data_IF_953100232729
#
_entry.id   IF_953100232729
#
_cell.length_a   1.000
_cell.length_b   1.000
_cell.length_c   1.000
_cell.angle_alpha   90.00
_cell.angle_beta   90.00
_cell.angle_gamma   90.00
#
_symmetry.space_group_name_H-M   'P 1'
#
loop_
_entity.id
_entity.type
_entity.pdbx_description
1 polymer ?
2 non-polymer ?
#
# COMPACT_ATOMS: atom_id res chain seq x y z
N UNK A 2 12.84 -14.69 3.76
CA UNK A 2 11.71 -14.43 4.67
C UNK A 2 11.00 -13.07 4.42
N UNK A 3 11.72 -12.11 3.86
CA UNK A 3 11.28 -10.73 3.62
C UNK A 3 9.94 -10.62 2.87
N UNK A 4 9.67 -11.50 1.91
CA UNK A 4 8.43 -11.53 1.12
C UNK A 4 7.20 -11.75 2.00
N UNK A 5 7.27 -12.72 2.93
CA UNK A 5 6.18 -12.97 3.88
C UNK A 5 6.01 -11.80 4.86
N UNK A 6 7.10 -11.18 5.30
CA UNK A 6 7.06 -9.98 6.14
C UNK A 6 6.40 -8.78 5.43
N UNK A 7 6.65 -8.63 4.12
CA UNK A 7 5.97 -7.71 3.19
C UNK A 7 4.46 -7.99 3.08
N UNK A 8 4.12 -9.21 2.66
CA UNK A 8 2.75 -9.68 2.39
C UNK A 8 1.83 -9.57 3.60
N UNK A 9 2.30 -9.92 4.80
CA UNK A 9 1.55 -9.81 6.07
C UNK A 9 1.10 -8.37 6.37
N UNK A 10 1.90 -7.38 5.99
CA UNK A 10 1.68 -5.98 6.32
C UNK A 10 0.74 -5.21 5.41
N UNK A 11 0.78 -5.45 4.10
CA UNK A 11 -0.24 -4.83 3.21
C UNK A 11 -1.67 -5.29 3.53
N UNK A 12 -1.86 -6.52 4.03
CA UNK A 12 -3.19 -7.01 4.45
C UNK A 12 -3.77 -6.19 5.62
N UNK A 13 -2.88 -5.66 6.46
CA UNK A 13 -3.19 -4.83 7.62
C UNK A 13 -3.74 -3.44 7.23
N UNK A 14 -3.63 -3.07 5.95
CA UNK A 14 -4.12 -1.80 5.40
C UNK A 14 -5.41 -1.96 4.61
N UNK A 15 -5.63 -3.09 3.91
CA UNK A 15 -6.83 -3.24 3.05
C UNK A 15 -8.12 -3.08 3.87
N UNK A 16 -8.20 -3.77 5.01
CA UNK A 16 -9.41 -3.82 5.86
C UNK A 16 -9.71 -2.50 6.59
N UNK A 17 -8.69 -1.69 6.84
CA UNK A 17 -8.83 -0.38 7.48
C UNK A 17 -9.31 0.70 6.50
N UNK A 18 -8.82 0.68 5.26
CA UNK A 18 -9.26 1.61 4.23
C UNK A 18 -10.74 1.50 3.89
N UNK A 19 -11.29 0.28 3.93
CA UNK A 19 -12.71 0.03 3.64
C UNK A 19 -13.65 0.66 4.68
N UNK A 20 -13.14 0.95 5.87
CA UNK A 20 -13.87 1.69 6.92
C UNK A 20 -13.91 3.21 6.68
N UNK A 21 -12.88 3.79 6.06
CA UNK A 21 -12.62 5.23 6.07
C UNK A 21 -13.56 6.03 5.17
N UNK A 22 -14.20 5.39 4.18
CA UNK A 22 -15.21 6.02 3.33
C UNK A 22 -16.45 6.45 4.13
N UNK A 23 -16.68 5.88 5.32
CA UNK A 23 -17.78 6.35 6.19
C UNK A 23 -17.60 7.77 6.74
N UNK A 24 -16.35 8.24 6.84
CA UNK A 24 -15.98 9.54 7.41
C UNK A 24 -15.41 10.50 6.37
N UNK A 25 -14.72 9.99 5.35
CA UNK A 25 -14.19 10.79 4.24
C UNK A 25 -15.20 10.99 3.09
N UNK A 26 -16.03 9.99 2.80
CA UNK A 26 -16.88 9.90 1.58
C UNK A 26 -16.18 10.37 0.28
N UNK A 27 -14.89 10.02 0.11
CA UNK A 27 -14.03 10.49 -1.00
C UNK A 27 -13.72 9.41 -2.06
N UNK A 28 -13.45 9.80 -3.32
CA UNK A 28 -13.01 8.90 -4.39
C UNK A 28 -11.55 8.43 -4.22
N UNK A 29 -10.78 9.01 -3.30
CA UNK A 29 -9.38 8.65 -3.06
C UNK A 29 -9.23 7.21 -2.59
N UNK A 30 -10.15 6.73 -1.76
CA UNK A 30 -10.16 5.36 -1.24
C UNK A 30 -10.48 4.34 -2.36
N UNK A 31 -11.31 4.75 -3.33
CA UNK A 31 -11.55 4.04 -4.59
C UNK A 31 -10.34 4.04 -5.56
N UNK A 32 -9.18 4.56 -5.14
CA UNK A 32 -7.86 4.39 -5.78
C UNK A 32 -6.86 3.74 -4.83
N UNK A 33 -6.77 4.21 -3.58
CA UNK A 33 -5.80 3.73 -2.60
C UNK A 33 -6.00 2.24 -2.32
N UNK A 34 -7.12 1.86 -1.72
CA UNK A 34 -7.39 0.45 -1.40
C UNK A 34 -7.71 -0.35 -2.66
N UNK A 35 -8.16 0.30 -3.73
CA UNK A 35 -8.29 -0.35 -5.03
C UNK A 35 -6.92 -0.90 -5.49
N UNK A 36 -5.83 -0.17 -5.23
CA UNK A 36 -4.47 -0.67 -5.41
C UNK A 36 -4.05 -1.70 -4.35
N UNK A 37 -4.22 -1.43 -3.05
CA UNK A 37 -3.84 -2.41 -2.01
C UNK A 37 -4.54 -3.77 -2.18
N UNK A 38 -5.70 -3.82 -2.85
CA UNK A 38 -6.44 -5.07 -3.11
C UNK A 38 -5.69 -5.96 -4.11
N UNK A 39 -5.09 -5.33 -5.13
CA UNK A 39 -4.29 -5.96 -6.19
C UNK A 39 -2.89 -6.24 -5.70
N UNK A 40 -2.28 -5.31 -4.96
CA UNK A 40 -0.90 -5.31 -4.55
C UNK A 40 -0.42 -6.61 -3.90
N UNK A 41 -1.17 -7.16 -2.94
CA UNK A 41 -0.75 -8.42 -2.27
C UNK A 41 -0.59 -9.54 -3.30
N UNK A 42 -1.59 -9.74 -4.16
CA UNK A 42 -1.52 -10.72 -5.24
C UNK A 42 -0.50 -10.34 -6.32
N UNK A 43 -0.32 -9.05 -6.63
CA UNK A 43 0.75 -8.54 -7.51
C UNK A 43 2.17 -8.93 -7.06
N UNK A 44 2.54 -8.86 -5.78
CA UNK A 44 3.81 -9.38 -5.22
C UNK A 44 3.89 -10.93 -5.35
N UNK A 45 2.78 -11.62 -5.14
CA UNK A 45 2.70 -13.08 -5.04
C UNK A 45 2.72 -13.79 -6.40
N UNK A 46 1.98 -13.28 -7.38
CA UNK A 46 1.97 -13.77 -8.77
C UNK A 46 3.36 -13.95 -9.34
N UNK A 47 4.31 -13.09 -8.96
CA UNK A 47 5.73 -13.17 -9.35
C UNK A 47 6.43 -14.45 -8.87
N UNK A 48 6.10 -14.96 -7.68
CA UNK A 48 6.87 -16.03 -7.04
C UNK A 48 6.86 -17.38 -7.80
N UNK A 49 5.90 -17.59 -8.71
CA UNK A 49 5.82 -18.78 -9.57
C UNK A 49 4.72 -18.77 -10.63
N UNK B 2 -7.95 9.96 14.81
CA UNK B 2 -6.72 9.22 15.09
C UNK B 2 -6.41 8.10 14.07
N UNK B 3 -7.46 7.56 13.45
CA UNK B 3 -7.37 6.58 12.37
C UNK B 3 -6.49 7.05 11.18
N UNK B 4 -6.52 8.35 10.87
CA UNK B 4 -5.69 8.95 9.81
C UNK B 4 -4.20 8.85 10.12
N UNK B 5 -3.78 9.17 11.35
CA UNK B 5 -2.39 8.99 11.82
C UNK B 5 -1.96 7.53 11.71
N UNK B 6 -2.85 6.60 12.07
CA UNK B 6 -2.58 5.16 11.97
C UNK B 6 -2.46 4.67 10.51
N UNK B 7 -3.26 5.24 9.60
CA UNK B 7 -3.22 5.01 8.15
C UNK B 7 -1.91 5.50 7.51
N UNK B 8 -1.57 6.78 7.74
CA UNK B 8 -0.42 7.47 7.16
C UNK B 8 0.93 6.79 7.48
N UNK B 9 1.16 6.43 8.74
CA UNK B 9 2.46 6.09 9.33
C UNK B 9 2.73 4.58 9.27
N UNK B 10 3.40 4.17 8.20
CA UNK B 10 3.80 2.78 7.94
C UNK B 10 3.71 2.36 6.48
N UNK B 11 3.12 3.19 5.66
CA UNK B 11 3.18 3.11 4.20
C UNK B 11 4.66 3.19 3.71
N UNK B 12 5.51 4.01 4.34
CA UNK B 12 6.98 4.06 4.30
C UNK B 12 7.75 2.90 4.94
N UNK B 13 7.12 2.15 5.84
CA UNK B 13 7.60 0.83 6.25
C UNK B 13 7.38 -0.22 5.13
N UNK B 14 6.67 0.14 4.05
CA UNK B 14 6.65 -0.59 2.78
C UNK B 14 7.53 0.06 1.70
N UNK B 15 7.40 1.37 1.45
CA UNK B 15 8.10 2.09 0.35
C UNK B 15 9.61 1.81 0.34
N UNK B 16 10.29 1.98 1.49
CA UNK B 16 11.74 1.77 1.60
C UNK B 16 12.14 0.29 1.49
N UNK B 17 11.30 -0.61 1.99
CA UNK B 17 11.50 -2.06 1.92
C UNK B 17 11.37 -2.59 0.49
N UNK B 18 10.41 -2.10 -0.28
CA UNK B 18 10.24 -2.41 -1.69
C UNK B 18 11.43 -1.97 -2.54
N UNK B 19 12.00 -0.80 -2.23
CA UNK B 19 13.16 -0.29 -2.96
C UNK B 19 14.41 -1.17 -2.82
N UNK B 20 14.55 -1.85 -1.67
CA UNK B 20 15.61 -2.83 -1.42
C UNK B 20 15.32 -4.21 -2.03
N UNK B 21 14.06 -4.63 -2.01
CA UNK B 21 13.59 -5.94 -2.44
C UNK B 21 13.84 -6.23 -3.93
N UNK B 22 13.78 -5.22 -4.80
CA UNK B 22 14.11 -5.37 -6.22
C UNK B 22 15.56 -5.82 -6.46
N UNK B 23 16.49 -5.57 -5.53
CA UNK B 23 17.85 -6.10 -5.66
C UNK B 23 17.91 -7.64 -5.62
N UNK B 24 16.95 -8.27 -4.95
CA UNK B 24 16.74 -9.72 -4.96
C UNK B 24 15.74 -10.19 -6.04
N UNK B 25 14.58 -9.53 -6.22
CA UNK B 25 13.54 -10.00 -7.16
C UNK B 25 13.84 -9.67 -8.62
N UNK B 26 14.40 -8.49 -8.90
CA UNK B 26 14.58 -7.89 -10.22
C UNK B 26 13.30 -7.90 -11.11
N UNK B 27 12.16 -7.42 -10.57
CA UNK B 27 10.84 -7.44 -11.26
C UNK B 27 10.19 -6.05 -11.42
N UNK B 28 9.45 -5.80 -12.53
CA UNK B 28 8.78 -4.51 -12.80
C UNK B 28 7.53 -4.27 -11.93
N UNK B 29 7.03 -5.30 -11.24
CA UNK B 29 5.83 -5.18 -10.38
C UNK B 29 6.04 -4.24 -9.20
N UNK B 30 7.25 -4.17 -8.65
CA UNK B 30 7.55 -3.22 -7.58
C UNK B 30 7.49 -1.77 -8.09
N UNK B 31 7.77 -1.53 -9.38
CA UNK B 31 7.47 -0.28 -10.10
C UNK B 31 5.97 -0.10 -10.43
N UNK B 32 5.08 -0.82 -9.75
CA UNK B 32 3.64 -0.60 -9.61
C UNK B 32 3.21 -0.60 -8.13
N UNK B 33 3.71 -1.53 -7.32
CA UNK B 33 3.45 -1.51 -5.85
C UNK B 33 4.04 -0.23 -5.22
N UNK B 34 5.36 -0.09 -5.18
CA UNK B 34 6.01 1.07 -4.55
C UNK B 34 5.74 2.36 -5.33
N UNK B 35 5.49 2.26 -6.63
CA UNK B 35 5.01 3.39 -7.44
C UNK B 35 3.69 3.97 -6.88
N UNK B 36 2.78 3.11 -6.39
CA UNK B 36 1.53 3.55 -5.78
C UNK B 36 1.64 3.93 -4.30
N UNK B 37 2.38 3.20 -3.45
CA UNK B 37 2.59 3.61 -2.06
C UNK B 37 3.22 5.01 -1.94
N UNK B 38 3.98 5.45 -2.94
CA UNK B 38 4.58 6.78 -2.99
C UNK B 38 3.50 7.88 -3.09
N UNK B 39 2.38 7.55 -3.74
CA UNK B 39 1.17 8.39 -3.84
C UNK B 39 0.28 8.24 -2.61
N UNK B 40 0.04 7.00 -2.14
CA UNK B 40 -0.96 6.64 -1.15
C UNK B 40 -0.99 7.51 0.11
N UNK B 41 0.18 7.82 0.67
CA UNK B 41 0.28 8.71 1.86
C UNK B 41 -0.25 10.11 1.53
N UNK B 42 0.31 10.78 0.53
CA UNK B 42 -0.11 12.13 0.15
C UNK B 42 -1.52 12.16 -0.44
N UNK B 43 -1.98 11.07 -1.07
CA UNK B 43 -3.37 10.85 -1.45
C UNK B 43 -4.34 10.99 -0.27
N UNK B 44 -4.19 10.24 0.82
CA UNK B 44 -5.12 10.41 1.96
C UNK B 44 -4.86 11.67 2.81
N UNK B 45 -3.61 12.17 2.84
CA UNK B 45 -3.26 13.41 3.52
C UNK B 45 -3.84 14.66 2.81
N UNK B 46 -3.90 14.69 1.47
CA UNK B 46 -4.43 15.84 0.71
C UNK B 46 -5.89 16.16 1.03
N UNK B 47 -6.70 15.13 1.32
CA UNK B 47 -8.15 15.28 1.54
C UNK B 47 -8.51 16.14 2.76
N UNK B 48 -7.74 16.08 3.85
CA UNK B 48 -8.07 16.81 5.09
C UNK B 48 -8.01 18.35 4.95
N UNK B 49 -7.38 18.87 3.90
CA UNK B 49 -7.35 20.29 3.55
C UNK B 49 -8.63 20.82 2.87
#
# INVERSE_FOLDING_TARGET
XDYLRELLKGELQGIKQYREALEYTHNPVLAKILEDEEKHIEWLETILGX
XDYLRELLKGELQGIKQYREALEYTHNPVLAKILEDEEKHIEWLETILGX
#
